data_IF_513049290260
#
_entry.id   IF_513049290260
#
_cell.length_a   1.000
_cell.length_b   1.000
_cell.length_c   1.000
_cell.angle_alpha   90.00
_cell.angle_beta   90.00
_cell.angle_gamma   90.00
#
_symmetry.space_group_name_H-M   'P 1'
#
loop_
_entity.id
_entity.type
_entity.pdbx_description
1 polymer ?
#
# COMPACT_ATOMS: atom_id res chain seq x y z
N UNK A 1 7.34 1.58 -13.37
CA UNK A 1 7.37 1.58 -12.46
C UNK A 1 8.25 -0.32 -12.04
N UNK A 2 8.40 -0.32 -10.98
CA UNK A 2 10.03 -1.34 -10.74
C UNK A 2 9.19 -2.38 -10.14
N UNK A 3 7.67 -2.54 -9.77
CA UNK A 3 7.40 -3.87 -8.84
C UNK A 3 7.47 -5.09 -9.63
N UNK A 4 8.23 -5.64 -10.58
CA UNK A 4 8.41 -7.00 -11.16
C UNK A 4 9.22 -7.32 -9.88
N UNK A 5 10.91 -6.61 -10.15
CA UNK A 5 11.66 -6.27 -9.33
C UNK A 5 11.61 -6.54 -8.00
N UNK A 6 10.91 -6.33 -7.21
CA UNK A 6 10.38 -6.30 -5.54
C UNK A 6 10.31 -7.44 -5.50
N UNK A 7 9.12 -7.87 -6.00
CA UNK A 7 8.01 -9.43 -6.49
C UNK A 7 9.26 -10.45 -6.42
N UNK A 8 10.54 -10.67 -7.37
CA UNK A 8 11.08 -11.42 -7.45
C UNK A 8 12.45 -11.48 -6.36
N UNK A 9 12.70 -10.14 -5.89
CA UNK A 9 13.61 -10.26 -4.30
C UNK A 9 12.94 -11.14 -3.64
N UNK A 10 11.64 -10.83 -3.43
CA UNK A 10 11.04 -11.30 -2.20
C UNK A 10 10.94 -13.26 -1.69
N UNK A 11 11.75 -13.58 -2.87
CA UNK A 11 11.63 -15.37 -2.63
C UNK A 11 12.46 -15.68 -1.55
N UNK A 12 13.50 -14.84 -1.17
CA UNK A 12 14.78 -15.28 -0.45
C UNK A 12 14.31 -13.90 0.42
N UNK A 13 14.46 -14.83 2.17
CA UNK A 13 14.41 -14.30 3.40
C UNK A 13 15.09 -13.14 3.79
N UNK A 14 16.46 -12.68 3.21
CA UNK A 14 17.46 -11.91 3.13
C UNK A 14 17.57 -11.27 1.71
N UNK A 15 16.54 -11.04 1.42
CA UNK A 15 16.35 -10.34 0.09
C UNK A 15 16.86 -9.19 -0.17
N UNK A 16 17.26 -8.32 1.20
CA UNK A 16 17.80 -6.68 0.85
C UNK A 16 19.26 -6.58 1.47
N UNK A 17 20.21 -7.86 1.55
CA UNK A 17 21.28 -7.97 1.74
C UNK A 17 21.67 -8.40 3.18
N UNK A 18 20.85 -7.53 4.05
CA UNK A 18 21.21 -7.97 5.61
C UNK A 18 19.63 -8.17 6.02
N UNK A 19 19.62 -9.19 7.41
CA UNK A 19 18.64 -9.37 7.90
C UNK A 19 17.33 -8.08 8.42
N UNK A 20 18.43 -7.29 8.83
CA UNK A 20 17.98 -5.38 9.09
C UNK A 20 17.07 -4.68 7.79
N UNK A 21 17.70 -4.48 6.77
CA UNK A 21 17.09 -3.70 5.48
C UNK A 21 15.40 -4.61 4.94
N UNK A 22 15.84 -6.06 5.03
CA UNK A 22 14.89 -7.32 4.59
C UNK A 22 13.75 -7.25 5.43
N UNK A 23 14.08 -7.27 6.91
CA UNK A 23 12.88 -6.98 8.32
C UNK A 23 11.95 -5.16 7.72
N UNK A 24 12.90 -4.46 7.81
CA UNK A 24 12.52 -3.19 7.57
C UNK A 24 11.12 -3.06 6.28
N UNK A 25 11.63 -3.47 5.23
CA UNK A 25 11.15 -3.00 3.92
C UNK A 25 10.24 -4.17 4.26
N UNK A 26 9.80 -5.42 4.58
CA UNK A 26 8.99 -5.63 4.93
C UNK A 26 7.67 -5.70 5.58
N UNK A 27 8.65 -4.71 6.70
CA UNK A 27 7.23 -4.06 7.45
C UNK A 27 6.62 -2.87 6.40
N UNK A 28 7.56 -2.12 5.95
CA UNK A 28 7.08 -1.28 5.02
C UNK A 28 5.64 -1.68 3.93
N UNK A 29 6.26 -3.01 3.48
CA UNK A 29 5.23 -3.47 2.29
C UNK A 29 3.53 -3.91 3.17
N UNK A 30 4.56 -4.17 4.64
CA UNK A 30 2.84 -4.70 5.33
C UNK A 30 2.05 -3.42 5.66
N UNK A 31 2.35 -2.43 5.84
CA UNK A 31 1.98 -1.28 5.98
C UNK A 31 1.03 -0.60 5.25
N UNK A 32 1.92 -0.29 3.67
CA UNK A 32 1.58 0.65 2.43
C UNK A 32 0.20 -0.07 1.78
N UNK A 33 -0.40 -0.93 1.79
CA UNK A 33 -1.85 -1.38 1.17
C UNK A 33 -2.64 -0.37 1.72
N UNK A 34 -2.85 -0.55 3.27
CA UNK A 34 -3.88 0.41 4.25
C UNK A 34 -3.88 1.62 3.97
N UNK A 35 -2.24 1.93 3.35
CA UNK A 35 -1.92 3.95 3.54
C UNK A 35 -2.30 4.11 2.72
N UNK A 36 -2.29 3.43 1.25
CA UNK A 36 -2.82 3.51 -0.01
C UNK A 36 -4.13 3.63 -0.21
N UNK A 37 -4.65 2.60 0.57
CA UNK A 37 -6.55 2.77 0.75
C UNK A 37 -6.49 3.64 1.14
N UNK A 38 -6.08 4.25 2.22
CA UNK A 38 -6.44 5.50 2.73
C UNK A 38 -6.34 6.78 2.02
N UNK A 39 -5.37 6.96 1.11
CA UNK A 39 -5.11 8.42 -0.11
C UNK A 39 -5.80 7.91 -1.01
N UNK A 40 -5.96 7.03 -1.59
CA UNK A 40 -6.71 6.28 -2.59
C UNK A 40 -8.72 7.16 -2.13
N UNK A 41 -8.82 6.87 -1.12
CA UNK A 41 -10.10 7.66 -0.44
C UNK A 41 -9.87 9.13 -0.23
N UNK A 42 -9.16 9.35 0.54
CA UNK A 42 -9.18 10.99 0.20
C UNK A 42 -9.41 11.52 -0.73
N UNK A 43 -8.43 11.26 -1.90
CA UNK A 43 -8.61 11.77 -2.82
C UNK A 43 -9.49 11.75 -3.70
N UNK A 44 -9.99 10.37 -3.45
CA UNK A 44 -11.55 10.20 -4.51
C UNK A 44 -12.65 11.52 -3.72
N UNK A 45 -12.60 11.78 -2.00
CA UNK A 45 -13.71 12.28 -1.88
C UNK A 45 -13.39 13.74 -2.22
N UNK A 46 -11.93 14.32 -2.39
CA UNK A 46 -11.49 15.65 -2.65
C UNK A 46 -12.41 16.00 -4.00
N UNK A 47 -11.76 14.59 -5.15
CA UNK A 47 -12.23 14.84 -6.29
C UNK A 47 -13.59 15.23 -6.59
N UNK A 48 -14.61 15.18 -5.69
CA UNK A 48 -15.71 15.18 -5.18
C UNK A 48 -16.72 16.62 -5.60
N UNK A 49 -15.23 17.46 -4.85
CA UNK A 49 -15.69 18.87 -4.36
C UNK A 49 -15.50 19.61 -5.50
N UNK A 50 -14.58 18.98 -6.15
CA UNK A 50 -14.19 19.88 -7.34
C UNK A 50 -14.95 20.39 -8.58
N UNK A 51 -15.07 21.64 -9.71
CA UNK A 51 -15.65 21.53 -10.46
C UNK A 51 -16.35 20.41 -11.62
N UNK A 52 -17.00 20.32 -12.21
CA UNK A 52 -17.27 19.66 -13.35
C UNK A 52 -16.35 19.82 -14.16
N UNK A 53 -16.03 18.85 -14.85
CA UNK A 53 -14.77 19.12 -16.12
C UNK A 53 -13.29 20.04 -15.83
N UNK A 54 -13.04 20.10 -14.42
CA UNK A 54 -12.15 20.82 -13.81
C UNK A 54 -10.98 19.88 -14.49
N UNK A 55 -9.36 20.51 -15.02
CA UNK A 55 -8.63 19.60 -15.23
C UNK A 55 -7.91 19.05 -14.23
N UNK A 56 -8.25 19.43 -13.17
CA UNK A 56 -7.26 18.23 -11.55
C UNK A 56 -8.04 17.15 -11.42
N UNK A 57 -9.39 16.62 -12.32
CA UNK A 57 -10.23 15.58 -11.64
C UNK A 57 -9.20 14.65 -12.57
N UNK A 58 -8.90 14.87 -13.59
CA UNK A 58 -8.26 13.59 -14.51
C UNK A 58 -6.60 13.56 -13.77
N UNK A 59 -5.82 14.53 -13.52
CA UNK A 59 -4.70 14.46 -12.87
C UNK A 59 -5.16 13.09 -11.52
N UNK A 60 -5.90 13.71 -10.31
CA UNK A 60 -6.69 12.95 -9.30
C UNK A 60 -6.86 11.73 -9.65
N UNK A 61 -7.52 11.06 -10.82
CA UNK A 61 -7.67 9.90 -11.65
C UNK A 61 -6.51 9.55 -11.91
N UNK A 62 -6.08 9.78 -12.30
CA UNK A 62 -4.11 9.13 -12.96
C UNK A 62 -3.80 8.84 -11.57
N UNK A 63 -3.46 9.73 -10.51
CA UNK A 63 -2.77 9.37 -9.32
C UNK A 63 -3.35 8.45 -8.91
N UNK A 64 -5.15 8.18 -8.95
CA UNK A 64 -5.76 7.01 -8.06
C UNK A 64 -5.33 5.86 -9.08
N UNK A 65 -5.66 5.75 -9.83
CA UNK A 65 -4.80 4.49 -10.77
C UNK A 65 -3.12 4.02 -10.53
N UNK A 66 -2.98 5.12 -10.20
CA UNK A 66 -0.78 4.58 -10.26
C UNK A 66 -1.05 4.10 -8.37
N UNK A 67 -1.90 4.27 -7.60
CA UNK A 67 -1.53 3.91 -6.02
C UNK A 67 -2.90 2.73 -6.10
N UNK A 68 -3.41 2.25 -6.91
CA UNK A 68 -4.26 1.14 -6.93
C UNK A 68 -3.07 -0.23 -7.71
N UNK A 69 -2.26 0.36 -8.54
CA UNK A 69 -1.37 -0.16 -9.00
C UNK A 69 -0.60 -0.85 -7.78
N UNK A 70 0.45 0.29 -7.48
CA UNK A 70 1.00 -0.14 -6.12
C UNK A 70 0.32 -1.10 -5.04
N UNK A 71 -0.85 -0.81 -4.48
CA UNK A 71 -1.29 -1.75 -3.60
C UNK A 71 -1.47 -2.52 -4.30
N UNK A 72 -1.67 -3.18 -5.46
CA UNK A 72 -1.82 -4.46 -6.00
C UNK A 72 -0.51 -4.99 -5.73
N UNK A 73 0.34 -4.35 -6.16
CA UNK A 73 1.63 -4.55 -6.07
C UNK A 73 2.38 -5.37 -4.58
N UNK A 74 1.76 -3.96 -3.90
CA UNK A 74 2.40 -4.89 -2.56
C UNK A 74 1.36 -5.53 -1.67
N UNK A 75 0.41 -6.11 -2.16
CA UNK A 75 -0.42 -7.44 -1.60
C UNK A 75 0.35 -8.69 -2.12
N UNK A 76 0.46 -8.27 -3.73
CA UNK A 76 1.07 -9.52 -3.92
C UNK A 76 2.95 -9.49 -3.03
N UNK A 77 3.37 -8.91 -2.89
CA UNK A 77 4.68 -9.12 -2.73
C UNK A 77 4.62 -9.69 -0.89
N UNK A 78 3.34 -8.81 -0.07
CA UNK A 78 2.84 -9.39 1.10
C UNK A 78 2.46 -11.09 0.35
N UNK A 79 2.00 -11.30 -0.34
CA UNK A 79 1.36 -12.85 -0.14
C UNK A 79 2.79 -13.53 -0.10
N UNK A 80 3.99 -13.31 -0.93
CA UNK A 80 5.32 -13.79 -0.62
C UNK A 80 5.81 -14.01 0.63
N UNK A 81 5.69 -12.59 1.65
CA UNK A 81 5.99 -12.28 3.01
C UNK A 81 5.13 -14.00 3.59
N UNK A 82 3.75 -13.77 3.48
CA UNK A 82 3.11 -14.97 4.12
C UNK A 82 3.26 -16.19 3.87
N UNK A 83 3.85 -16.78 2.38
CA UNK A 83 4.67 -18.06 2.09
C UNK A 83 5.93 -18.21 2.83
N UNK A 84 6.82 -16.78 2.91
CA UNK A 84 8.03 -17.20 4.12
C UNK A 84 7.73 -17.65 5.94
N UNK A 85 6.80 -17.40 6.24
CA UNK A 85 5.99 -17.76 7.08
C UNK A 85 5.46 -16.65 8.14
N UNK A 86 5.66 -15.40 7.71
CA UNK A 86 5.13 -14.20 7.96
C UNK A 86 3.60 -14.55 8.08
N UNK A 87 3.01 -13.62 9.38
CA UNK A 87 2.15 -14.08 9.55
C UNK A 87 1.30 -12.09 8.96
N UNK A 88 1.41 -11.83 7.70
CA UNK A 88 1.15 -10.75 6.79
C UNK A 88 -0.69 -10.53 7.04
N UNK A 89 -1.59 -11.72 6.66
CA UNK A 89 -2.94 -11.80 6.80
C UNK A 89 -3.53 -10.46 8.49
N UNK A 90 -3.20 -11.03 9.49
CA UNK A 90 -2.72 -10.78 10.32
C UNK A 90 -2.48 -9.60 10.81
N UNK A 91 -1.23 -9.14 10.81
CA UNK A 91 -0.65 -7.74 10.68
C UNK A 91 -1.45 -6.91 9.49
N UNK A 92 -1.62 -7.27 8.60
CA UNK A 92 -2.08 -5.96 7.65
C UNK A 92 -3.61 -5.81 8.21
N UNK A 93 -4.29 -6.90 8.77
CA UNK A 93 -5.85 -6.96 9.20
C UNK A 93 -5.64 -5.56 10.70
N UNK A 94 -4.68 -5.68 11.23
CA UNK A 94 -4.13 -5.04 12.19
C UNK A 94 -4.26 -3.49 12.46
N UNK A 95 -3.25 -3.14 11.14
CA UNK A 95 -2.94 -2.28 10.90
C UNK A 95 -4.36 -1.39 9.58
N UNK A 96 -5.09 -2.04 8.98
CA UNK A 96 -5.69 -1.25 8.68
C UNK A 96 -6.91 -0.85 9.62
N UNK A 97 -6.86 -1.59 10.68
CA UNK A 97 -7.87 -1.15 11.75
C UNK A 97 -7.56 -0.20 12.62
N UNK A 98 -6.32 -0.11 12.65
CA UNK A 98 -5.91 1.14 13.27
C UNK A 98 -5.61 2.80 12.34
N UNK A 99 -5.44 2.37 10.97
CA UNK A 99 -5.95 3.61 9.89
C UNK A 99 -7.63 3.74 10.38
N UNK A 100 -8.23 3.32 10.26
CA UNK A 100 -9.63 3.50 10.23
C UNK A 100 -10.24 4.09 12.01
N UNK A 101 -9.55 3.04 12.71
CA UNK A 101 -9.78 4.50 14.03
C UNK A 101 -9.67 5.50 13.76
N UNK A 102 -7.86 5.63 13.54
CA UNK A 102 -7.42 7.29 13.52
C UNK A 102 -7.79 8.02 12.67
N UNK A 103 -8.70 7.53 11.48
CA UNK A 103 -9.68 8.41 10.87
C UNK A 103 -10.70 8.70 10.74
N UNK A 104 -11.35 7.81 12.12
CA UNK A 104 -12.73 8.28 12.66
C UNK A 104 -12.34 9.41 13.76
N UNK A 105 -11.20 9.04 14.61
CA UNK A 105 -10.57 10.22 15.41
C UNK A 105 -10.63 11.73 15.05
N UNK A 106 -10.26 11.63 14.04
CA UNK A 106 -9.93 12.99 13.38
C UNK A 106 -11.07 13.81 12.52
N UNK A 107 -12.07 13.18 12.43
CA UNK A 107 -13.73 13.76 12.22
C UNK A 107 -14.38 14.48 12.83
#
# INVERSE_FOLDING_TARGET
MQTVMVVSGASERFWNQTPFRSYLFNAFSLLLPSGEQFVIRAMEDAATRLPEGAPLQEEVAQFVREERAHQRAHRLYNTQLAAQGYNAVALEARIGRAVRLSTRACR
#
